data_IF_848618957981
#
_entry.id   IF_848618957981
#
_cell.length_a   1.000
_cell.length_b   1.000
_cell.length_c   1.000
_cell.angle_alpha   90.00
_cell.angle_beta   90.00
_cell.angle_gamma   90.00
#
_symmetry.space_group_name_H-M   'P 1'
#
loop_
_entity.id
_entity.type
_entity.pdbx_description
1 polymer ?
#
# COMPACT_ATOMS: atom_id res chain seq x y z
N UNK A 1 -0.46 14.08 34.75
CA UNK A 1 0.66 13.38 33.19
C UNK A 1 -0.46 12.45 32.60
N UNK A 2 -0.77 12.44 31.26
CA UNK A 2 -1.44 11.51 30.54
C UNK A 2 -0.51 10.27 30.61
N UNK A 3 -1.44 9.02 31.04
CA UNK A 3 -0.48 7.91 30.52
C UNK A 3 -0.32 7.57 29.00
N UNK A 4 -1.67 7.40 28.52
CA UNK A 4 -1.74 7.01 27.15
C UNK A 4 -1.58 7.93 26.51
N UNK A 5 -0.71 7.78 25.46
CA UNK A 5 -0.52 8.65 24.06
C UNK A 5 -1.32 8.31 23.02
N UNK A 6 -2.43 8.79 22.12
CA UNK A 6 -3.34 9.28 21.39
C UNK A 6 -2.66 9.07 20.01
N UNK A 7 -2.35 8.30 19.07
CA UNK A 7 -1.95 8.53 17.66
C UNK A 7 -2.71 8.22 16.94
N UNK A 8 -2.66 9.54 16.05
CA UNK A 8 -3.83 9.75 15.07
C UNK A 8 -3.17 9.46 13.29
N UNK A 9 -3.46 8.47 12.64
CA UNK A 9 -3.54 8.95 11.24
C UNK A 9 -4.08 9.93 10.56
N UNK A 10 -2.90 10.70 9.84
CA UNK A 10 -3.67 11.71 8.96
C UNK A 10 -3.66 11.65 7.50
N UNK A 11 -4.83 11.90 7.43
CA UNK A 11 -5.23 11.24 5.86
C UNK A 11 -6.44 12.43 5.21
N UNK A 12 -7.26 11.52 3.87
CA UNK A 12 -7.93 12.71 3.26
C UNK A 12 -9.04 13.50 4.15
N UNK A 13 -9.40 12.45 5.52
CA UNK A 13 -10.52 13.06 6.21
C UNK A 13 -10.14 14.42 7.71
N UNK A 14 -8.44 14.53 7.57
CA UNK A 14 -7.64 15.69 7.99
C UNK A 14 -7.29 16.33 7.42
N UNK A 15 -7.02 16.70 6.57
CA UNK A 15 -6.66 17.55 5.46
C UNK A 15 -7.61 19.24 5.73
N UNK A 16 -8.51 19.36 6.65
CA UNK A 16 -8.56 20.13 6.89
C UNK A 16 -8.43 20.97 8.39
N UNK A 17 -8.06 22.12 8.47
CA UNK A 17 -7.60 23.10 9.34
C UNK A 17 -8.05 22.95 10.56
N UNK A 18 -9.93 22.72 10.75
CA UNK A 18 -10.83 22.90 11.62
C UNK A 18 -10.41 21.86 13.00
N UNK A 19 -10.50 20.56 11.65
CA UNK A 19 -10.61 18.97 12.01
C UNK A 19 -9.04 18.44 12.89
N UNK A 20 -8.32 19.25 12.38
CA UNK A 20 -6.75 18.93 12.66
C UNK A 20 -6.25 19.60 14.26
N UNK A 21 -7.43 20.73 13.98
CA UNK A 21 -7.29 21.64 15.23
C UNK A 21 -7.84 21.37 16.27
N UNK A 22 -9.13 20.54 16.04
CA UNK A 22 -9.77 19.97 16.92
C UNK A 22 -9.21 18.31 17.40
N UNK A 23 -8.57 17.55 16.22
CA UNK A 23 -8.14 16.77 17.16
C UNK A 23 -6.56 16.85 17.95
N UNK A 24 -5.91 18.07 17.38
CA UNK A 24 -4.89 18.73 18.88
C UNK A 24 -5.25 18.92 19.83
N UNK A 25 -6.83 19.88 20.11
CA UNK A 25 -7.74 20.02 20.80
C UNK A 25 -7.71 18.89 22.09
N UNK A 26 -8.85 17.94 21.27
CA UNK A 26 -8.78 16.59 22.41
C UNK A 26 -8.05 15.82 22.84
N UNK A 27 -6.68 16.19 21.99
CA UNK A 27 -5.67 15.41 22.89
C UNK A 27 -4.87 14.44 22.15
N UNK A 28 -4.71 15.05 20.94
CA UNK A 28 -3.93 13.96 19.85
C UNK A 28 -2.72 14.22 20.43
N UNK A 29 -1.80 13.06 20.68
CA UNK A 29 0.31 13.29 21.10
C UNK A 29 0.55 13.15 19.78
N UNK A 30 0.51 12.32 18.84
CA UNK A 30 1.33 11.99 17.91
C UNK A 30 0.45 12.08 16.54
N UNK A 31 0.74 12.74 15.52
CA UNK A 31 0.07 12.71 13.91
C UNK A 31 1.14 11.83 13.19
N UNK A 32 0.47 10.66 12.69
CA UNK A 32 0.80 9.77 12.06
C UNK A 32 1.16 10.13 10.35
N UNK A 33 2.37 10.49 9.66
CA UNK A 33 1.99 10.39 8.53
C UNK A 33 2.40 9.12 7.52
N UNK A 34 1.66 8.82 6.94
CA UNK A 34 1.79 6.91 6.06
C UNK A 34 1.87 7.54 4.87
N UNK A 35 3.40 7.26 4.38
CA UNK A 35 4.40 7.88 2.99
C UNK A 35 4.39 6.41 2.13
N UNK A 36 3.59 5.48 2.54
CA UNK A 36 2.86 4.32 1.66
C UNK A 36 1.45 5.14 0.53
N UNK A 37 1.25 6.18 0.99
CA UNK A 37 0.00 6.71 0.24
C UNK A 37 0.16 8.41 -0.12
N UNK A 38 -0.30 8.73 -1.10
CA UNK A 38 -0.87 10.41 -1.69
C UNK A 38 1.06 10.49 -1.48
N UNK A 39 1.40 11.96 -2.49
CA UNK A 39 2.21 12.30 -2.98
C UNK A 39 2.89 13.15 -1.62
N UNK A 40 4.52 13.08 -2.24
CA UNK A 40 5.13 13.97 -0.59
C UNK A 40 4.29 15.35 -0.44
N UNK A 41 4.08 16.40 -2.06
CA UNK A 41 3.89 17.84 -1.48
C UNK A 41 2.74 17.72 -0.61
N UNK A 42 1.74 16.77 -0.85
CA UNK A 42 0.56 16.51 0.24
C UNK A 42 0.82 15.95 1.57
N UNK A 43 1.95 15.31 1.73
CA UNK A 43 2.47 14.94 3.47
C UNK A 43 3.24 15.89 3.89
N UNK A 44 3.66 16.70 2.83
CA UNK A 44 4.39 17.87 3.09
C UNK A 44 2.96 19.08 3.52
N UNK A 45 1.99 19.48 2.87
CA UNK A 45 0.83 20.77 3.28
C UNK A 45 0.57 19.95 4.55
N UNK A 46 0.12 18.87 4.93
CA UNK A 46 -0.54 18.39 6.44
C UNK A 46 0.59 18.43 7.60
N UNK A 47 1.63 18.24 7.28
CA UNK A 47 2.71 18.10 7.83
C UNK A 47 3.08 20.23 8.28
N UNK A 48 2.94 21.05 7.66
CA UNK A 48 2.95 22.25 7.74
C UNK A 48 1.62 22.45 8.36
N UNK A 49 0.60 22.54 7.85
CA UNK A 49 -0.61 23.02 8.55
C UNK A 49 -0.37 22.51 10.27
N UNK A 50 -0.08 21.08 10.57
CA UNK A 50 0.04 20.84 11.83
C UNK A 50 0.99 21.54 12.37
N UNK A 51 1.99 22.08 12.04
CA UNK A 51 2.91 22.47 13.06
C UNK A 51 2.82 24.07 13.25
N UNK A 52 1.71 24.78 12.37
CA UNK A 52 1.16 25.88 12.58
C UNK A 52 -0.02 25.53 13.44
N UNK A 53 -0.73 24.55 13.91
CA UNK A 53 -1.65 24.65 14.69
C UNK A 53 -0.75 24.02 15.97
N UNK A 54 -0.41 23.63 16.08
CA UNK A 54 0.31 23.51 17.40
C UNK A 54 1.54 25.01 18.20
N UNK A 55 1.74 25.35 17.03
CA UNK A 55 2.64 26.51 17.58
C UNK A 55 1.23 27.14 18.37
N UNK A 56 0.19 27.90 17.43
CA UNK A 56 -1.19 28.48 18.14
C UNK A 56 -1.59 28.04 19.54
N UNK A 57 -1.48 26.84 18.92
CA UNK A 57 -2.27 26.25 20.57
C UNK A 57 -1.35 25.70 21.42
N UNK A 58 -0.58 25.81 21.58
CA UNK A 58 1.03 25.62 22.54
C UNK A 58 0.74 24.46 23.03
N UNK A 59 0.77 23.12 21.84
CA UNK A 59 0.73 22.33 22.30
C UNK A 59 1.50 21.24 21.79
N UNK A 60 2.31 20.12 22.48
CA UNK A 60 3.98 19.97 22.25
C UNK A 60 3.14 18.02 20.87
N UNK A 61 2.58 18.31 20.09
CA UNK A 61 2.46 17.54 18.82
C UNK A 61 3.30 16.54 18.07
N UNK A 62 3.83 15.37 18.36
CA UNK A 62 5.03 15.19 18.16
C UNK A 62 4.38 14.72 16.23
N UNK A 63 5.27 14.87 15.57
CA UNK A 63 5.30 14.01 13.98
C UNK A 63 5.89 12.53 13.63
N UNK A 64 5.46 11.71 13.53
CA UNK A 64 6.02 10.86 12.92
C UNK A 64 5.57 10.14 11.52
N UNK A 65 6.77 10.08 10.93
CA UNK A 65 6.70 9.96 9.66
C UNK A 65 7.17 8.34 9.76
N UNK A 66 5.79 7.83 8.77
CA UNK A 66 5.73 6.77 8.58
C UNK A 66 6.00 6.05 6.90
N UNK A 67 7.68 5.50 6.65
CA UNK A 67 8.50 5.57 5.51
C UNK A 67 7.99 4.69 4.95
N UNK A 68 7.37 4.98 3.73
CA UNK A 68 7.11 3.33 3.07
C UNK A 68 8.94 2.84 2.27
N UNK A 69 8.52 1.29 2.94
CA UNK A 69 9.41 0.43 2.88
C UNK A 69 9.59 0.25 1.58
N UNK A 70 10.75 -1.16 1.02
CA UNK A 70 10.78 -1.64 -0.50
C UNK A 70 9.41 -2.66 -0.26
N UNK A 71 8.55 -2.08 -1.49
CA UNK A 71 7.39 -2.79 -1.84
C UNK A 71 7.97 -3.40 -3.39
N UNK A 72 6.99 -4.68 -3.21
CA UNK A 72 6.87 -5.09 -4.37
C UNK A 72 5.38 -4.99 -4.80
N UNK A 73 5.11 -4.19 -5.76
CA UNK A 73 3.37 -4.44 -6.34
C UNK A 73 3.34 -4.56 -7.10
N UNK A 74 1.91 -5.22 -8.06
CA UNK A 74 1.13 -5.20 -9.07
C UNK A 74 1.25 -3.50 -9.40
N UNK A 75 1.40 -3.58 -10.99
CA UNK A 75 0.49 -2.92 -11.81
C UNK A 75 -0.53 -2.49 -11.44
N UNK A 76 -1.25 -1.22 -12.35
CA UNK A 76 -2.47 -0.83 -12.92
C UNK A 76 -3.41 -2.00 -13.42
N UNK A 77 -4.40 -2.25 -13.06
CA UNK A 77 -5.20 -2.97 -13.46
C UNK A 77 -6.41 -2.28 -14.63
N UNK A 78 -6.84 -2.50 -15.86
CA UNK A 78 -7.64 -2.31 -17.04
C UNK A 78 -8.53 -1.17 -16.13
N UNK A 79 -8.62 -0.38 -16.57
CA UNK A 79 -10.03 0.68 -16.04
C UNK A 79 -9.78 1.20 -14.23
N UNK A 80 -8.98 0.96 -13.92
CA UNK A 80 -8.85 0.98 -12.76
C UNK A 80 -9.52 0.09 -11.91
N UNK A 81 -10.04 -0.87 -12.33
CA UNK A 81 -11.25 -2.23 -11.61
C UNK A 81 -10.28 -3.15 -11.26
N UNK A 82 -11.24 -3.65 -10.16
CA UNK A 82 -10.06 -4.93 -9.62
C UNK A 82 -10.96 -6.00 -10.57
N UNK A 83 -9.93 -7.25 -10.95
CA UNK A 83 -10.49 -7.88 -11.49
C UNK A 83 -10.62 -9.34 -10.69
N UNK A 84 -11.54 -10.29 -10.68
CA UNK A 84 -11.40 -11.80 -10.48
C UNK A 84 -10.84 -12.56 -10.46
N UNK A 85 -9.64 -13.10 -9.52
CA UNK A 85 -9.07 -14.48 -10.02
C UNK A 85 -9.58 -15.70 -9.58
N UNK A 86 -10.04 -16.65 -10.61
CA UNK A 86 -10.43 -17.86 -10.24
C UNK A 86 -9.67 -18.29 -9.68
N UNK A 87 -9.71 -19.46 -8.74
CA UNK A 87 -9.63 -20.76 -8.26
C UNK A 87 -8.56 -21.93 -9.83
N UNK A 88 -7.47 -22.15 -9.59
CA UNK A 88 -6.76 -22.88 -10.40
C UNK A 88 -6.72 -22.19 -12.31
N UNK A 89 -6.63 -20.84 -11.88
CA UNK A 89 -6.32 -20.29 -13.42
C UNK A 89 -5.17 -19.73 -13.24
N UNK A 90 -4.49 -19.69 -14.67
CA UNK A 90 -3.12 -18.95 -14.57
C UNK A 90 -3.13 -17.45 -14.85
N UNK A 91 -2.32 -16.83 -14.15
CA UNK A 91 -1.86 -15.29 -14.25
C UNK A 91 -0.68 -14.97 -15.04
N UNK A 92 -0.15 -14.40 -15.58
CA UNK A 92 1.21 -14.44 -16.13
C UNK A 92 1.64 -12.69 -14.92
N UNK A 93 2.60 -13.07 -14.54
CA UNK A 93 3.39 -11.88 -14.05
C UNK A 93 4.49 -11.41 -14.67
N UNK A 94 4.56 -10.02 -15.23
CA UNK A 94 5.57 -9.70 -16.29
C UNK A 94 6.33 -7.85 -15.73
N UNK A 95 7.27 -8.10 -15.75
CA UNK A 95 8.13 -6.96 -16.11
C UNK A 95 7.69 -5.60 -17.08
N UNK A 96 7.34 -5.83 -18.06
CA UNK A 96 6.73 -5.09 -18.66
C UNK A 96 5.98 -4.23 -18.03
N UNK A 97 5.63 -2.61 -18.69
CA UNK A 97 4.33 -2.05 -17.92
C UNK A 97 3.24 -1.80 -18.69
N UNK A 98 2.64 -2.61 -18.52
CA UNK A 98 1.08 -2.67 -19.12
C UNK A 98 0.13 -2.55 -17.96
N UNK A 99 -1.24 -1.88 -18.86
CA UNK A 99 -2.57 -2.46 -18.00
C UNK A 99 -2.52 -3.70 -17.92
N UNK A 100 -2.99 -4.23 -16.49
CA UNK A 100 -3.15 -5.81 -16.50
C UNK A 100 -4.40 -5.74 -16.36
N UNK A 101 -4.84 -7.29 -16.51
CA UNK A 101 -6.14 -7.81 -16.65
C UNK A 101 -6.24 -8.87 -15.59
N UNK A 102 -7.19 -10.03 -15.88
CA UNK A 102 -7.01 -11.32 -15.15
C UNK A 102 -6.15 -12.79 -15.23
N UNK A 103 -5.42 -12.18 -16.70
CA UNK A 103 -4.56 -13.20 -17.81
C UNK A 103 -2.94 -12.66 -16.95
N UNK A 104 -2.85 -11.10 -17.15
CA UNK A 104 -1.54 -10.68 -17.22
C UNK A 104 -1.44 -9.39 -15.94
N UNK A 105 -0.61 -9.64 -15.46
CA UNK A 105 -0.17 -8.41 -14.34
C UNK A 105 0.88 -7.63 -14.54
N UNK A 106 1.63 -6.68 -14.59
CA UNK A 106 3.08 -5.94 -14.29
C UNK A 106 3.20 -5.74 -12.61
N UNK A 107 4.63 -5.81 -12.61
CA UNK A 107 5.10 -6.13 -11.00
C UNK A 107 6.29 -4.68 -11.41
N UNK A 108 6.63 -4.15 -10.04
CA UNK A 108 7.44 -3.00 -10.17
C UNK A 108 8.39 -3.83 -10.00
N UNK A 109 9.13 -4.93 -9.19
CA UNK A 109 10.42 -5.42 -9.02
C UNK A 109 10.48 -6.61 -10.14
N UNK A 110 11.95 -5.65 -11.17
CA UNK A 110 12.73 -6.72 -12.17
C UNK A 110 13.15 -7.59 -11.87
N UNK A 111 13.70 -8.08 -10.94
CA UNK A 111 14.21 -8.94 -10.05
C UNK A 111 13.64 -10.35 -10.22
N UNK A 112 12.64 -10.39 -10.08
CA UNK A 112 11.25 -11.36 -9.52
C UNK A 112 11.66 -12.68 -10.68
N UNK A 113 12.22 -12.55 -11.74
CA UNK A 113 12.30 -13.76 -12.24
C UNK A 113 13.92 -14.69 -11.82
N UNK A 114 15.06 -13.84 -11.54
CA UNK A 114 15.60 -14.30 -11.26
C UNK A 114 15.64 -14.89 -9.48
N UNK A 115 15.00 -14.52 -8.54
CA UNK A 115 15.00 -14.65 -7.41
C UNK A 115 14.13 -16.22 -6.95
N UNK A 116 12.67 -16.36 -8.21
CA UNK A 116 11.63 -17.43 -7.82
C UNK A 116 12.07 -18.80 -8.72
N UNK A 117 12.02 -19.64 -7.76
CA UNK A 117 11.96 -20.83 -8.41
C UNK A 117 11.11 -21.82 -8.36
N UNK A 118 10.89 -22.57 -9.62
CA UNK A 118 9.15 -23.09 -10.37
C UNK A 118 8.97 -24.01 -8.61
N UNK A 119 7.76 -23.84 -8.39
CA UNK A 119 7.08 -24.43 -7.39
C UNK A 119 6.77 -23.43 -5.84
N UNK A 120 7.74 -22.34 -6.19
CA UNK A 120 7.81 -21.32 -5.15
C UNK A 120 6.13 -20.53 -5.06
N UNK A 121 6.15 -20.26 -3.75
CA UNK A 121 4.84 -19.15 -3.18
C UNK A 121 5.31 -17.87 -3.13
N UNK A 122 4.10 -17.43 -4.13
CA UNK A 122 3.78 -15.63 -4.39
C UNK A 122 3.09 -15.34 -3.75
N UNK A 123 3.22 -14.43 -2.31
CA UNK A 123 1.81 -14.22 -1.83
C UNK A 123 1.44 -12.85 -2.51
N UNK A 124 0.31 -12.60 -2.55
CA UNK A 124 -0.53 -10.98 -3.00
C UNK A 124 -1.09 -10.80 -1.61
N UNK A 125 -2.05 -9.43 -1.45
CA UNK A 125 -2.98 -8.92 -0.73
C UNK A 125 -2.50 -9.44 1.03
N UNK A 126 -1.41 -9.57 1.64
CA UNK A 126 -0.44 -9.89 2.79
C UNK A 126 -1.15 -11.62 2.87
N UNK A 127 -1.04 -12.49 1.73
CA UNK A 127 -1.10 -13.70 1.48
C UNK A 127 -2.51 -14.02 1.34
N UNK A 128 -3.74 -13.33 1.31
CA UNK A 128 -4.59 -13.18 0.52
C UNK A 128 -5.36 -14.08 -0.71
N UNK A 129 -4.05 -13.86 -1.26
CA UNK A 129 -4.02 -14.74 -2.88
C UNK A 129 -2.43 -15.45 -3.13
N UNK A 130 -2.69 -16.20 -2.91
CA UNK A 130 -1.39 -17.10 -3.10
C UNK A 130 -1.16 -17.94 -4.75
N UNK A 131 0.14 -17.57 -5.29
CA UNK A 131 0.27 -17.75 -6.34
C UNK A 131 1.03 -19.14 -6.40
N UNK A 132 1.52 -20.19 -7.46
CA UNK A 132 2.25 -21.18 -7.36
C UNK A 132 2.90 -20.97 -8.24
N UNK A 133 4.30 -20.73 -8.81
CA UNK A 133 4.74 -20.31 -9.88
C UNK A 133 5.12 -21.86 -10.49
N UNK A 134 4.52 -21.86 -11.98
CA UNK A 134 4.48 -23.20 -12.92
C UNK A 134 6.05 -22.90 -13.72
N UNK A 135 5.92 -21.80 -14.23
CA UNK A 135 7.00 -21.83 -15.24
C UNK A 135 7.56 -20.31 -15.30
N UNK A 136 8.75 -20.82 -15.43
CA UNK A 136 9.88 -19.04 -15.69
C UNK A 136 9.88 -18.67 -17.03
N UNK A 137 10.09 -17.99 -17.56
CA UNK A 137 10.58 -17.45 -19.02
C UNK A 137 11.39 -16.25 -19.16
N UNK A 138 12.17 -16.19 -20.09
CA UNK A 138 12.79 -14.66 -19.68
C UNK A 138 12.47 -12.74 -19.86
N UNK A 139 11.24 -13.17 -20.49
CA UNK A 139 10.11 -11.80 -20.57
C UNK A 139 8.86 -12.26 -19.28
N UNK A 140 8.28 -13.37 -19.07
CA UNK A 140 7.04 -13.71 -18.32
C UNK A 140 7.23 -14.99 -17.58
N UNK A 141 6.55 -14.51 -16.32
CA UNK A 141 6.05 -15.26 -15.20
C UNK A 141 4.76 -16.03 -15.25
N UNK A 142 4.86 -17.00 -15.77
CA UNK A 142 3.21 -18.08 -15.34
C UNK A 142 3.34 -18.67 -14.18
N UNK A 143 2.12 -17.71 -13.77
CA UNK A 143 1.78 -18.79 -12.00
C UNK A 143 0.44 -19.19 -11.93
N UNK A 144 0.44 -20.02 -11.39
CA UNK A 144 -0.96 -21.26 -10.82
C UNK A 144 -1.57 -20.96 -9.57
N UNK A 145 -2.51 -20.11 -9.37
CA UNK A 145 -3.28 -19.85 -8.34
C UNK A 145 -3.33 -21.65 -7.60
N UNK A 146 -3.04 -21.44 -6.22
CA UNK A 146 -3.48 -22.50 -5.30
C UNK A 146 -4.66 -22.24 -4.33
N UNK A 147 -5.51 -22.97 -4.24
CA UNK A 147 -6.50 -22.53 -3.08
C UNK A 147 -6.25 -22.86 -1.68
N UNK A 148 -6.92 -22.08 -0.98
CA UNK A 148 -7.17 -21.82 0.33
C UNK A 148 -8.36 -20.82 1.00
N UNK A 149 -8.52 -20.12 -0.27
CA UNK A 149 -9.19 -19.08 0.46
C UNK A 149 -10.49 -18.03 -0.58
N UNK A 150 -11.67 -17.55 -0.25
CA UNK A 150 -12.94 -17.07 -0.94
C UNK A 150 -11.91 -16.18 -2.13
N UNK A 151 -13.09 -16.58 -3.20
CA UNK A 151 -12.54 -14.90 -4.48
C UNK A 151 -12.62 -13.77 -4.00
N UNK A 152 -11.61 -12.89 -3.96
CA UNK A 152 -10.92 -12.06 -4.12
C UNK A 152 -10.67 -11.39 -4.52
N UNK A 153 -11.09 -10.05 -5.24
CA UNK A 153 -10.44 -8.70 -6.38
C UNK A 153 -9.02 -8.22 -6.10
N UNK A 154 -8.44 -8.45 -6.29
CA UNK A 154 -7.06 -7.71 -6.16
C UNK A 154 -7.29 -6.23 -6.93
#
# INVERSE_FOLDING_TARGET
>A
MKKTKIVCTMGPNSNDENIMRRLVKEGMDIARFNFSHGSHEEQKGRMDMLKKIREEEKKPVAILLDTKGPEIRTGVLKDGKKVLLKEGETITLTNEEIEGDETKVSLTYKGLVDDVQIGNMILIDDGLIGLKVKEKTCVFHTVRRLCGMACRSV
#
